data_IF_798739531695
#
_entry.id   IF_798739531695
#
_cell.length_a   1.000
_cell.length_b   1.000
_cell.length_c   1.000
_cell.angle_alpha   90.00
_cell.angle_beta   90.00
_cell.angle_gamma   90.00
#
_symmetry.space_group_name_H-M   'P 1'
#
loop_
_entity.id
_entity.type
_entity.pdbx_description
1 polymer ?
#
# COMPACT_ATOMS: atom_id res chain seq x y z
N UNK A 1 18.76 -4.88 -0.92
CA UNK A 1 18.03 -5.46 0.24
C UNK A 1 17.52 -7.02 -0.04
N UNK A 2 17.54 -7.33 0.97
CA UNK A 2 16.89 -8.86 0.67
C UNK A 2 15.62 -8.64 0.64
N UNK A 3 14.39 -9.42 0.40
CA UNK A 3 12.68 -9.63 0.61
C UNK A 3 12.89 -9.34 2.39
N UNK A 4 13.39 -10.39 3.31
CA UNK A 4 13.49 -9.83 4.24
C UNK A 4 13.43 -8.26 5.08
N UNK A 5 14.56 -7.80 4.55
CA UNK A 5 15.14 -6.66 4.75
C UNK A 5 13.66 -5.70 5.14
N UNK A 6 12.65 -5.89 4.15
CA UNK A 6 12.13 -4.45 3.55
C UNK A 6 10.62 -4.80 4.74
N UNK A 7 10.20 -6.19 5.26
CA UNK A 7 9.04 -6.46 5.69
C UNK A 7 9.71 -6.75 7.11
N UNK A 8 10.69 -7.28 7.77
CA UNK A 8 11.49 -7.65 8.75
C UNK A 8 12.56 -7.12 9.41
N UNK A 9 12.22 -5.94 9.44
CA UNK A 9 12.90 -4.99 9.99
C UNK A 9 12.46 -4.68 11.72
N UNK A 10 12.98 -4.47 12.65
CA UNK A 10 12.36 -4.06 14.23
C UNK A 10 11.69 -2.89 14.14
N UNK A 11 12.63 -1.73 13.30
CA UNK A 11 11.90 -0.28 13.33
C UNK A 11 10.56 -0.29 12.64
N UNK A 12 10.05 -1.72 12.09
CA UNK A 12 8.63 -1.40 11.93
C UNK A 12 7.60 -1.99 12.85
N UNK A 13 8.14 -2.40 13.90
CA UNK A 13 7.81 -3.18 15.55
C UNK A 13 7.51 -1.95 16.24
N UNK A 14 7.98 -0.55 16.69
CA UNK A 14 7.95 0.02 17.71
C UNK A 14 7.13 0.87 17.96
N UNK A 15 6.12 1.29 18.92
CA UNK A 15 5.15 2.31 18.70
C UNK A 15 5.12 3.36 18.57
N UNK A 16 4.52 3.96 17.73
CA UNK A 16 4.24 5.35 17.15
C UNK A 16 2.88 5.91 18.22
N UNK A 17 3.47 7.36 17.88
CA UNK A 17 2.46 8.45 18.47
C UNK A 17 1.00 8.57 17.73
N UNK A 18 -0.27 8.51 18.31
CA UNK A 18 -1.25 7.95 17.71
C UNK A 18 -1.42 9.85 17.21
N UNK A 19 -1.56 9.66 15.64
CA UNK A 19 -1.87 11.43 15.48
C UNK A 19 -3.31 11.76 15.09
N UNK A 20 -3.72 12.86 15.35
CA UNK A 20 -5.22 13.39 15.38
C UNK A 20 -6.28 12.47 14.18
N UNK A 21 -7.07 12.31 14.21
CA UNK A 21 -8.16 11.65 13.02
C UNK A 21 -8.12 12.63 12.32
N UNK A 22 -7.20 12.52 10.93
CA UNK A 22 -7.46 13.13 9.76
C UNK A 22 -8.48 12.50 8.63
N UNK A 23 -9.29 12.01 9.15
CA UNK A 23 -10.05 11.00 8.55
C UNK A 23 -11.11 12.18 6.56
N UNK A 24 -10.48 13.57 6.90
CA UNK A 24 -11.32 14.55 5.77
C UNK A 24 -10.31 15.13 4.79
N UNK A 25 -8.58 15.01 4.87
CA UNK A 25 -8.03 16.50 4.53
C UNK A 25 -7.46 15.62 3.64
N UNK A 26 -7.24 13.97 2.92
CA UNK A 26 -6.10 13.33 1.60
C UNK A 26 -6.92 13.13 0.24
N UNK A 27 -6.63 13.28 0.00
CA UNK A 27 -6.73 12.67 -1.18
C UNK A 27 -6.56 11.48 -2.18
N UNK A 28 -7.41 10.55 -1.72
CA UNK A 28 -7.25 8.91 -1.66
C UNK A 28 -6.77 8.73 -3.11
N UNK A 29 -5.63 8.07 -3.10
CA UNK A 29 -4.68 6.85 -4.21
C UNK A 29 -5.14 5.95 -4.38
N UNK A 30 -6.37 4.63 -5.30
CA UNK A 30 -6.23 3.83 -5.23
C UNK A 30 -5.55 2.80 -6.16
N UNK A 31 -4.69 1.27 -5.36
CA UNK A 31 -4.11 0.93 -6.45
C UNK A 31 -3.94 -0.58 -5.65
N UNK A 32 -3.32 -1.22 -6.59
CA UNK A 32 -3.49 -2.89 -6.18
C UNK A 32 -1.68 -3.16 -6.62
N UNK A 33 -1.24 -3.89 -5.50
CA UNK A 33 -0.33 -4.80 -5.59
C UNK A 33 -0.53 -6.05 -6.32
N UNK A 34 0.79 -6.13 -7.23
CA UNK A 34 0.59 -7.34 -8.22
C UNK A 34 1.51 -8.60 -7.11
N UNK A 35 2.41 -7.78 -6.51
CA UNK A 35 2.99 -9.34 -5.73
C UNK A 35 3.94 -8.02 -5.25
N UNK A 36 3.83 -8.67 -4.12
CA UNK A 36 4.74 -8.09 -2.93
C UNK A 36 6.08 -8.27 -2.61
N UNK A 37 6.62 -9.29 -3.24
CA UNK A 37 7.56 -9.44 -3.66
C UNK A 37 8.27 -8.72 -4.75
N UNK A 38 7.95 -8.47 -5.79
CA UNK A 38 7.93 -7.14 -7.07
C UNK A 38 8.50 -6.22 -6.72
N UNK A 39 9.71 -6.07 -5.98
CA UNK A 39 10.69 -5.10 -5.80
C UNK A 39 11.57 -4.02 -6.26
N UNK A 40 11.63 -2.66 -7.00
CA UNK A 40 12.70 -2.48 -7.70
C UNK A 40 13.40 -1.88 -7.28
N UNK A 41 14.89 -1.85 -7.14
CA UNK A 41 15.60 -0.85 -6.70
C UNK A 41 15.92 0.00 -7.97
N UNK A 42 15.79 1.28 -7.54
CA UNK A 42 16.13 2.01 -8.95
C UNK A 42 17.27 3.02 -7.99
N UNK A 43 18.48 3.56 -9.44
CA UNK A 43 19.23 4.54 -8.28
C UNK A 43 19.36 5.75 -9.19
N UNK A 44 19.45 7.01 -8.76
CA UNK A 44 19.23 7.99 -9.01
C UNK A 44 20.99 8.54 -8.85
N UNK A 45 21.04 9.98 -9.70
CA UNK A 45 22.09 10.69 -9.25
C UNK A 45 21.41 12.00 -8.76
N UNK A 46 21.73 12.74 -7.09
CA UNK A 46 21.56 13.64 -7.12
C UNK A 46 22.58 14.71 -7.97
N UNK A 47 22.03 16.50 -8.20
CA UNK A 47 23.03 17.37 -8.71
C UNK A 47 24.18 17.60 -8.37
N UNK A 48 24.84 16.65 -7.38
CA UNK A 48 26.37 17.03 -7.03
C UNK A 48 27.05 15.95 -7.67
N UNK A 49 26.47 14.86 -7.89
CA UNK A 49 26.75 13.51 -8.58
C UNK A 49 26.84 12.23 -7.74
N UNK A 50 26.32 12.49 -6.73
CA UNK A 50 26.14 11.36 -5.37
C UNK A 50 25.28 10.53 -5.70
N UNK A 51 25.31 9.23 -5.83
CA UNK A 51 24.49 8.32 -6.18
C UNK A 51 23.92 7.29 -5.06
N UNK A 52 22.28 7.84 -4.96
CA UNK A 52 21.27 6.95 -4.33
C UNK A 52 20.22 5.66 -4.74
N UNK A 53 20.34 4.96 -4.17
CA UNK A 53 19.22 4.11 -4.28
C UNK A 53 17.92 4.06 -3.79
N UNK A 54 16.69 3.67 -3.97
CA UNK A 54 15.96 3.75 -3.41
C UNK A 54 14.68 2.56 -4.00
N UNK A 55 14.20 2.08 -2.76
CA UNK A 55 13.37 0.77 -3.36
C UNK A 55 11.74 1.56 -3.46
N UNK A 56 11.09 0.81 -4.60
CA UNK A 56 9.64 1.20 -5.11
C UNK A 56 8.79 -0.35 -5.02
N UNK A 57 7.91 -0.19 -5.17
CA UNK A 57 6.65 -1.72 -5.04
C UNK A 57 5.68 -1.29 -6.26
N UNK A 58 5.82 -2.27 -7.04
CA UNK A 58 4.72 -2.14 -7.99
C UNK A 58 3.58 -2.15 -8.29
N UNK A 59 2.82 -1.33 -8.38
CA UNK A 59 1.74 -1.27 -8.53
C UNK A 59 0.61 -1.01 -9.88
N UNK A 60 -0.69 -1.02 -9.70
CA UNK A 60 -1.22 -0.75 -10.66
C UNK A 60 -1.39 0.37 -11.35
N UNK A 61 -0.94 2.05 -10.14
CA UNK A 61 -0.87 2.98 -10.94
C UNK A 61 0.68 3.73 -11.22
N UNK A 62 1.96 2.40 -11.13
CA UNK A 62 3.56 2.68 -11.17
C UNK A 62 4.07 1.81 -9.86
N UNK A 63 5.25 2.70 -9.58
CA UNK A 63 6.16 2.48 -8.85
C UNK A 63 5.78 3.00 -7.48
N UNK A 64 5.41 2.55 -6.12
CA UNK A 64 4.98 3.08 -5.42
C UNK A 64 6.77 3.21 -4.22
N UNK A 65 7.12 4.79 -3.74
CA UNK A 65 8.41 4.79 -3.23
C UNK A 65 8.28 4.04 -1.54
N UNK A 66 9.21 2.58 -1.49
CA UNK A 66 8.94 2.46 0.01
C UNK A 66 10.23 3.30 0.72
N UNK A 67 10.62 4.12 0.83
CA UNK A 67 11.36 4.84 1.45
C UNK A 67 10.68 5.76 2.95
N UNK A 68 9.53 5.97 2.74
CA UNK A 68 9.00 5.97 4.24
C UNK A 68 8.97 4.58 5.11
N UNK A 69 9.22 4.83 6.16
CA UNK A 69 8.97 3.44 7.40
C UNK A 69 7.35 3.46 7.47
N UNK A 70 7.40 4.46 7.67
CA UNK A 70 5.64 4.66 7.84
C UNK A 70 5.02 3.91 6.93
N UNK A 71 4.84 4.08 5.58
CA UNK A 71 4.32 3.13 4.41
C UNK A 71 4.42 1.98 5.02
N UNK A 72 5.89 2.01 5.32
CA UNK A 72 5.96 0.30 5.23
C UNK A 72 5.22 -0.26 5.74
N UNK A 73 5.37 0.00 7.39
CA UNK A 73 4.49 -0.77 8.01
C UNK A 73 2.98 -0.49 8.15
N UNK A 74 2.92 0.76 7.80
CA UNK A 74 0.76 0.20 7.20
C UNK A 74 0.54 -0.92 6.38
N UNK A 75 1.65 -0.91 5.20
CA UNK A 75 1.64 -2.01 4.14
C UNK A 75 1.90 -3.36 4.48
N UNK A 76 2.62 -3.38 5.73
CA UNK A 76 3.59 -4.71 6.20
C UNK A 76 2.06 -5.97 6.64
N UNK A 77 0.90 -5.67 7.20
CA UNK A 77 -0.20 -6.18 7.20
C UNK A 77 -0.84 -6.70 6.36
N UNK A 78 -0.64 -5.75 5.12
CA UNK A 78 -1.23 -6.45 3.51
C UNK A 78 -0.20 -7.47 3.15
N UNK A 79 0.92 -7.03 2.93
CA UNK A 79 1.77 -7.98 2.49
C UNK A 79 2.31 -9.18 3.38
N UNK A 80 2.27 -9.53 4.46
CA UNK A 80 2.15 -10.38 5.35
C UNK A 80 0.57 -11.97 5.01
N UNK A 81 0.10 -10.94 4.50
CA UNK A 81 -1.25 -11.41 3.90
C UNK A 81 -1.68 -12.29 2.54
N UNK A 82 -0.43 -10.97 1.88
CA UNK A 82 -0.24 -11.48 0.60
C UNK A 82 -1.59 -10.83 -0.25
N UNK A 83 -1.97 -9.41 0.64
CA UNK A 83 -3.02 -9.11 -0.12
C UNK A 83 -3.42 -8.45 -1.88
N UNK A 84 -4.48 -9.14 -2.60
CA UNK A 84 -4.34 -9.00 -4.10
C UNK A 84 -5.52 -7.93 -4.65
N UNK A 85 -6.12 -7.78 -3.28
CA UNK A 85 -7.69 -6.48 -3.90
C UNK A 85 -7.10 -4.95 -3.50
N UNK A 86 -8.18 -4.40 -4.44
CA UNK A 86 -7.42 -2.48 -4.26
C UNK A 86 -7.28 -2.14 -2.79
N UNK A 87 -6.35 -1.16 -2.50
CA UNK A 87 -5.63 -0.67 -1.31
C UNK A 87 -5.72 0.87 -1.61
N UNK A 88 -6.35 1.41 -0.63
CA UNK A 88 -6.45 2.82 -1.13
C UNK A 88 -5.09 3.41 0.16
N UNK A 89 -4.56 3.94 -0.53
CA UNK A 89 -3.11 4.96 0.15
C UNK A 89 -3.69 6.74 0.43
N UNK A 90 -3.71 6.90 1.90
CA UNK A 90 -4.27 8.47 1.86
C UNK A 90 -2.84 9.18 2.32
N UNK A 91 -2.19 10.06 1.78
CA UNK A 91 -0.86 10.61 2.14
C UNK A 91 -1.26 12.19 2.74
N UNK A 92 -1.28 12.79 3.81
CA UNK A 92 -0.75 13.85 4.18
C UNK A 92 0.73 14.76 4.34
N UNK A 93 0.56 15.54 3.83
CA UNK A 93 1.93 16.70 3.88
C UNK A 93 1.53 17.41 4.45
N UNK A 94 2.37 17.94 5.48
CA UNK A 94 1.46 19.29 6.45
C UNK A 94 3.03 20.08 6.32
N UNK A 95 2.89 20.93 5.55
CA UNK A 95 3.62 21.68 4.85
C UNK A 95 4.48 22.04 3.72
N UNK A 96 5.44 22.13 2.98
CA UNK A 96 6.26 21.59 1.95
C UNK A 96 7.43 21.02 1.87
N UNK A 97 7.33 20.25 3.12
CA UNK A 97 8.40 19.23 3.70
C UNK A 97 7.59 17.61 3.70
N UNK A 98 8.37 16.72 2.79
CA UNK A 98 8.32 15.42 3.16
C UNK A 98 8.28 14.82 4.27
N UNK A 99 9.20 15.37 4.95
CA UNK A 99 9.35 15.12 6.71
C UNK A 99 8.35 14.44 7.15
N UNK A 100 7.09 15.48 7.59
CA UNK A 100 6.16 15.35 7.85
C UNK A 100 4.88 14.41 7.25
N UNK A 101 5.12 13.83 6.45
CA UNK A 101 4.28 13.30 5.75
C UNK A 101 3.46 11.66 6.46
N UNK A 102 2.13 11.82 6.53
CA UNK A 102 1.36 10.57 7.37
C UNK A 102 0.93 9.78 6.12
N UNK A 103 1.31 8.52 6.17
CA UNK A 103 0.42 7.56 5.64
C UNK A 103 -0.59 6.87 6.21
N UNK A 104 -1.69 6.39 5.07
CA UNK A 104 -2.89 5.48 6.07
C UNK A 104 -3.16 4.74 4.74
N UNK A 105 -3.04 3.09 4.94
CA UNK A 105 -3.49 2.15 3.91
C UNK A 105 -4.35 1.54 4.32
N UNK A 106 -5.26 1.20 3.55
CA UNK A 106 -6.65 0.82 4.31
C UNK A 106 -7.10 0.05 2.59
N UNK A 107 -7.49 -0.82 3.03
CA UNK A 107 -8.85 -1.78 2.27
C UNK A 107 -9.92 -1.24 1.48
N UNK A 108 -9.96 -1.06 0.49
CA UNK A 108 -10.84 -0.21 -0.12
C UNK A 108 -12.33 -1.28 0.07
N UNK A 109 -13.45 -1.23 1.09
CA UNK A 109 -14.19 -2.07 1.01
C UNK A 109 -15.51 -2.27 -0.01
N UNK A 110 -15.14 -1.27 -0.98
CA UNK A 110 -15.89 -1.06 -2.39
C UNK A 110 -15.65 -2.71 -3.19
N UNK A 111 -14.68 -3.52 -3.67
CA UNK A 111 -14.39 -4.47 -4.64
C UNK A 111 -14.76 -6.05 -3.52
N UNK A 112 -16.07 -6.23 -3.10
CA UNK A 112 -16.28 -7.54 -3.10
C UNK A 112 -16.50 -8.04 -4.96
N UNK A 113 -15.60 -8.51 -5.26
CA UNK A 113 -16.17 -9.09 -6.85
C UNK A 113 -17.06 -9.88 -6.51
N UNK A 114 -17.87 -10.33 -6.26
CA UNK A 114 -19.20 -11.07 -6.56
C UNK A 114 -19.33 -11.43 -7.63
N UNK A 115 -18.54 -12.45 -7.87
CA UNK A 115 -18.75 -12.99 -9.41
C UNK A 115 -20.07 -13.62 -8.26
N UNK A 116 -21.32 -13.20 -8.28
CA UNK A 116 -22.88 -13.95 -7.88
C UNK A 116 -23.26 -15.02 -9.20
N UNK A 117 -22.36 -16.50 -8.72
CA UNK A 117 -23.02 -17.20 -9.63
C UNK A 117 -24.65 -17.51 -9.82
N UNK A 118 -25.29 -17.35 -10.91
CA UNK A 118 -26.36 -16.91 -11.02
C UNK A 118 -27.39 -17.97 -10.72
N UNK A 119 -27.92 -17.95 -9.44
CA UNK A 119 -28.96 -19.40 -8.80
C UNK A 119 -29.36 -19.86 -10.09
N UNK A 120 -29.37 -21.42 -10.00
CA UNK A 120 -30.31 -22.07 -10.65
C UNK A 120 -31.66 -21.76 -10.78
N UNK A 121 -32.36 -21.72 -11.70
CA UNK A 121 -33.65 -21.29 -11.38
C UNK A 121 -34.04 -22.93 -11.17
N UNK A 122 -35.03 -23.09 -10.19
CA UNK A 122 -35.43 -24.21 -9.45
C UNK A 122 -36.96 -23.77 -9.92
N UNK A 123 -37.03 -24.92 -11.34
CA UNK A 123 -38.49 -24.99 -12.10
C UNK A 123 -39.34 -25.97 -11.33
N UNK A 124 -39.67 -25.22 -10.17
CA UNK A 124 -40.61 -26.07 -9.98
C UNK A 124 -41.96 -26.12 -10.89
N UNK A 125 -42.53 -27.47 -11.69
CA UNK A 125 -43.64 -27.88 -12.02
C UNK A 125 -44.33 -28.72 -11.01
N UNK A 126 -45.19 -28.68 -10.56
CA UNK A 126 -45.88 -29.43 -9.63
C UNK A 126 -47.13 -29.66 -10.78
N UNK A 127 -47.58 -31.02 -10.37
CA UNK A 127 -48.65 -31.87 -10.74
C UNK A 127 -48.79 -32.34 -12.85
#
# INVERSE_FOLDING_TARGET
>A
MSMHDVWNNEELERDEYEFVPMDKIGTPTFFRVKDWCDIKDLSFRNSEGSLFSRDYLVTTKGLLPLSSIRLRRQLKPFADSGEKRELTIQKWCEGNDDRSTIYKVSLEKGVISTKSKPKPKIRTKSK
#
